data_IF_177108566761
#
_entry.id   IF_177108566761
#
_cell.length_a   1.000
_cell.length_b   1.000
_cell.length_c   1.000
_cell.angle_alpha   90.00
_cell.angle_beta   90.00
_cell.angle_gamma   90.00
#
_symmetry.space_group_name_H-M   'P 1'
#
loop_
_entity.id
_entity.type
_entity.pdbx_description
1 polymer ?
#
# COMPACT_ATOMS: atom_id res chain seq x y z
N UNK A 1 -12.28 -3.39 -1.02
CA UNK A 1 -10.72 -3.24 -0.74
C UNK A 1 -10.18 -2.37 -1.83
N UNK A 2 -9.73 -0.82 -1.51
CA UNK A 2 -9.53 0.28 -1.79
C UNK A 2 -7.79 0.25 -1.99
N UNK A 3 -6.93 0.85 -2.97
CA UNK A 3 -5.72 1.11 -3.35
C UNK A 3 -5.35 2.80 -3.46
N UNK A 4 -4.58 3.33 -2.37
CA UNK A 4 -4.49 4.47 -2.77
C UNK A 4 -2.77 4.47 -2.97
N UNK A 5 -2.44 5.62 -4.05
CA UNK A 5 -1.20 5.94 -4.45
C UNK A 5 -0.99 7.27 -4.36
N UNK A 6 0.17 7.49 -3.93
CA UNK A 6 0.46 9.17 -3.83
C UNK A 6 2.36 9.33 -4.06
N UNK A 7 2.49 9.97 -4.10
CA UNK A 7 3.53 11.17 -4.34
C UNK A 7 4.10 11.67 -3.24
N UNK A 8 4.74 11.92 -2.53
CA UNK A 8 5.09 12.69 -1.16
C UNK A 8 6.77 13.25 -1.50
N UNK A 9 6.44 14.43 -0.54
CA UNK A 9 8.38 14.87 -0.79
C UNK A 9 8.98 13.98 -0.07
N UNK A 10 10.19 13.19 0.06
CA UNK A 10 10.84 12.27 0.56
C UNK A 10 11.80 13.22 1.66
N UNK A 11 11.02 13.56 2.76
CA UNK A 11 11.23 14.20 3.87
C UNK A 11 11.51 13.63 5.14
N UNK A 12 12.15 14.14 5.98
CA UNK A 12 11.48 13.76 7.97
C UNK A 12 10.57 13.86 8.22
N UNK A 13 9.89 13.48 8.77
CA UNK A 13 8.49 13.44 9.23
C UNK A 13 6.98 13.48 8.28
N UNK A 14 6.86 13.61 7.28
CA UNK A 14 6.05 12.77 6.31
C UNK A 14 5.73 12.26 6.48
N UNK A 15 6.26 11.05 6.47
CA UNK A 15 5.07 9.83 6.71
C UNK A 15 4.30 9.96 8.51
N UNK A 16 4.74 10.48 9.35
CA UNK A 16 4.11 10.84 10.50
C UNK A 16 2.95 11.70 10.23
N UNK A 17 3.29 12.92 9.40
CA UNK A 17 2.25 13.71 8.55
C UNK A 17 0.78 12.89 8.33
N UNK A 18 1.18 12.05 7.14
CA UNK A 18 0.52 11.08 6.32
C UNK A 18 -0.39 9.95 7.16
N UNK A 19 0.33 9.23 7.92
CA UNK A 19 -0.11 8.46 8.62
C UNK A 19 -1.47 9.39 9.95
N UNK A 20 -1.00 10.11 10.23
CA UNK A 20 -1.59 10.80 11.51
C UNK A 20 -2.85 11.66 10.68
N UNK A 21 -3.18 11.50 9.55
CA UNK A 21 -4.59 11.55 9.12
C UNK A 21 -5.10 10.63 8.92
N UNK A 22 -4.79 9.32 8.88
CA UNK A 22 -5.91 8.58 9.33
C UNK A 22 -6.03 8.00 10.16
N UNK A 23 -5.26 7.95 11.48
CA UNK A 23 -5.51 8.13 12.59
C UNK A 23 -6.71 8.72 13.17
N UNK A 24 -6.75 10.30 12.66
CA UNK A 24 -7.27 11.28 12.75
C UNK A 24 -8.71 11.14 12.31
N UNK A 25 -9.06 10.08 11.00
CA UNK A 25 -10.44 9.86 10.37
C UNK A 25 -10.85 8.52 10.95
N UNK A 26 -9.95 7.52 11.76
CA UNK A 26 -9.77 6.23 12.47
C UNK A 26 -10.06 5.49 11.23
N UNK A 27 -9.07 5.45 10.22
CA UNK A 27 -8.93 4.47 8.99
C UNK A 27 -7.66 3.92 9.34
N UNK A 28 -8.07 2.82 9.25
CA UNK A 28 -7.33 1.27 9.58
C UNK A 28 -6.68 1.15 7.60
N UNK A 29 -4.94 1.48 7.91
CA UNK A 29 -4.22 0.85 6.44
C UNK A 29 -4.13 -0.49 6.89
N UNK A 30 -4.33 -0.98 5.92
CA UNK A 30 -4.39 -2.73 5.38
C UNK A 30 -3.11 -3.18 4.94
N UNK A 31 -2.41 -2.58 4.37
CA UNK A 31 -1.24 -2.56 3.90
C UNK A 31 -0.38 -1.38 3.75
N UNK A 32 0.72 -1.40 3.32
CA UNK A 32 1.52 -0.54 3.23
C UNK A 32 2.48 -0.17 2.09
N UNK A 33 3.33 -0.03 1.21
CA UNK A 33 4.62 -0.10 0.30
C UNK A 33 5.26 1.47 0.59
N UNK A 34 5.91 1.94 1.19
CA UNK A 34 6.96 3.12 0.43
C UNK A 34 8.26 2.88 -0.48
N UNK A 35 8.39 3.58 -1.08
CA UNK A 35 9.98 3.56 -1.69
C UNK A 35 9.89 4.87 -2.78
N UNK A 36 11.40 4.38 -3.09
CA UNK A 36 11.83 5.74 -3.99
C UNK A 36 11.07 5.47 -5.43
N UNK A 37 11.12 6.64 -6.29
CA UNK A 37 10.11 6.46 -7.22
C UNK A 37 10.80 7.22 -8.66
N UNK A 38 10.56 7.41 -9.28
CA UNK A 38 11.22 8.39 -11.10
C UNK A 38 11.53 9.63 -10.55
N UNK A 39 10.74 10.37 -9.25
CA UNK A 39 10.93 11.09 -9.54
C UNK A 39 11.81 11.76 -8.15
N UNK A 40 13.22 12.82 -8.28
CA UNK A 40 14.22 12.90 -7.22
C UNK A 40 13.51 13.59 -6.29
N UNK A 41 14.26 13.09 -4.95
CA UNK A 41 13.79 13.66 -3.70
C UNK A 41 12.24 13.65 -3.36
N UNK A 42 11.33 12.70 -4.19
CA UNK A 42 10.06 11.61 -3.80
C UNK A 42 10.09 10.77 -3.18
N UNK A 43 9.22 10.14 -2.76
CA UNK A 43 8.62 8.65 -2.56
C UNK A 43 7.20 8.71 -3.00
N UNK A 44 7.45 7.34 -3.61
CA UNK A 44 6.07 6.95 -3.61
C UNK A 44 5.27 5.63 -2.78
N UNK A 45 4.17 6.21 -1.91
CA UNK A 45 2.98 5.31 -0.90
C UNK A 45 2.00 4.78 -1.76
N UNK A 46 2.23 3.52 -1.80
CA UNK A 46 0.98 2.72 -1.94
C UNK A 46 0.67 2.07 -0.59
N UNK A 47 -1.13 2.39 -0.54
CA UNK A 47 -1.48 1.76 0.59
C UNK A 47 -3.16 1.26 0.03
N UNK A 48 -3.07 0.07 1.13
CA UNK A 48 -4.61 0.11 0.93
C UNK A 48 -5.79 0.28 1.76
N UNK A 49 -7.03 0.42 2.14
CA UNK A 49 -7.75 0.07 3.08
C UNK A 49 -9.32 -0.55 2.46
N UNK A 50 -10.11 -0.39 3.33
CA UNK A 50 -11.14 -1.62 3.32
C UNK A 50 -12.58 -1.11 2.18
N UNK A 51 -12.31 0.07 2.18
CA UNK A 51 -13.65 0.19 1.32
C UNK A 51 -13.58 1.45 0.20
N UNK A 52 -14.42 1.84 -0.17
CA UNK A 52 -14.52 3.26 -1.13
C UNK A 52 -14.94 4.56 -0.37
N UNK A 53 -15.21 4.51 0.57
CA UNK A 53 -16.00 5.53 1.31
C UNK A 53 -14.76 5.68 2.24
N UNK A 54 -13.67 4.75 2.85
CA UNK A 54 -12.68 5.39 3.57
C UNK A 54 -11.66 5.95 2.36
N UNK A 55 -11.46 5.27 1.60
CA UNK A 55 -10.36 5.74 0.55
C UNK A 55 -10.63 7.18 0.06
N UNK A 56 -12.53 7.47 -0.40
CA UNK A 56 -12.39 9.10 -0.89
C UNK A 56 -12.00 9.62 0.62
N UNK A 57 -12.33 9.47 1.82
CA UNK A 57 -11.61 10.67 2.89
C UNK A 57 -10.77 10.72 3.26
N UNK A 58 -9.88 9.47 3.34
CA UNK A 58 -8.41 9.67 3.05
C UNK A 58 -7.86 10.54 2.00
N UNK A 59 -8.11 10.45 0.79
CA UNK A 59 -7.79 11.28 -0.24
C UNK A 59 -8.31 13.08 -0.19
N UNK A 60 -9.36 12.90 0.26
CA UNK A 60 -9.67 14.26 0.71
C UNK A 60 -8.95 15.06 1.70
N UNK A 61 -8.81 14.22 2.45
CA UNK A 61 -7.79 14.65 3.85
C UNK A 61 -6.11 14.99 3.36
N UNK A 62 -6.03 14.01 2.62
CA UNK A 62 -4.36 14.01 2.58
C UNK A 62 -4.14 14.98 1.02
N UNK A 63 -5.05 15.21 0.28
CA UNK A 63 -4.70 16.47 -0.69
C UNK A 63 -4.72 17.53 -0.37
N UNK A 64 -5.05 17.93 0.99
CA UNK A 64 -4.66 19.37 1.51
C UNK A 64 -3.12 19.17 2.46
N UNK A 65 -2.53 18.35 2.33
CA UNK A 65 -1.11 18.38 3.01
C UNK A 65 -0.33 18.76 1.90
N UNK A 66 0.93 19.89 2.21
CA UNK A 66 1.56 20.19 1.44
C UNK A 66 2.32 19.30 0.58
N UNK A 67 2.71 18.12 1.80
CA UNK A 67 3.82 17.05 1.14
C UNK A 67 2.85 16.02 0.28
N UNK A 68 1.86 16.39 0.02
CA UNK A 68 1.51 15.40 -0.75
C UNK A 68 1.30 15.73 -2.65
N UNK A 69 2.18 15.46 -3.60
CA UNK A 69 2.40 16.26 -4.41
C UNK A 69 1.12 15.80 -5.18
N UNK A 70 1.05 14.43 -5.40
CA UNK A 70 -0.33 13.87 -5.94
C UNK A 70 -0.49 12.84 -5.52
N UNK A 71 -2.21 12.22 -5.77
CA UNK A 71 -2.55 11.47 -5.12
C UNK A 71 -3.21 10.97 -5.56
N UNK A 72 -4.25 9.69 -5.81
CA UNK A 72 -5.30 8.99 -6.72
C UNK A 72 -5.52 7.02 -6.06
N UNK A 73 -6.75 7.23 -6.11
CA UNK A 73 -7.47 5.84 -6.17
C UNK A 73 -7.29 4.93 -7.25
N UNK A 74 -6.57 3.64 -6.99
CA UNK A 74 -6.05 3.17 -7.91
C UNK A 74 -6.91 2.01 -8.55
N UNK A 75 -7.09 2.20 -9.73
CA UNK A 75 -8.07 0.99 -10.37
C UNK A 75 -7.65 -0.73 -10.27
N UNK A 76 -8.46 -1.30 -10.40
CA UNK A 76 -8.74 -2.52 -9.94
C UNK A 76 -7.16 -3.56 -10.86
N UNK A 77 -7.12 -3.18 -11.94
CA UNK A 77 -6.81 -3.51 -13.00
C UNK A 77 -4.98 -3.14 -12.61
N UNK A 78 -5.25 -2.55 -12.05
CA UNK A 78 -3.58 -1.41 -12.18
C UNK A 78 -3.23 -2.56 -10.74
N UNK A 79 -3.96 -3.05 -9.67
CA UNK A 79 -3.06 -3.84 -8.41
C UNK A 79 -2.60 -4.74 -8.64
N UNK A 80 -1.43 -5.24 -7.76
CA UNK A 80 -0.09 -6.09 -8.02
C UNK A 80 -0.27 -6.59 -6.33
N UNK A 81 -0.13 -7.74 -6.34
CA UNK A 81 0.05 -8.38 -4.69
C UNK A 81 1.23 -9.05 -5.17
N UNK A 82 1.79 -8.71 -3.92
CA UNK A 82 3.63 -9.85 -3.89
C UNK A 82 3.38 -10.38 -2.28
N UNK A 83 3.91 -11.29 -2.27
CA UNK A 83 4.27 -11.97 -0.97
C UNK A 83 5.40 -12.57 -0.88
N UNK A 84 6.20 -12.49 0.34
CA UNK A 84 7.25 -13.23 0.69
C UNK A 84 6.92 -14.51 1.39
N UNK A 85 6.69 -15.34 1.12
CA UNK A 85 6.96 -16.55 2.03
C UNK A 85 7.93 -17.45 2.82
N UNK A 86 7.66 -18.18 3.90
CA UNK A 86 8.73 -18.90 4.33
C UNK A 86 8.30 -20.41 5.06
N UNK A 87 8.72 -21.75 4.80
CA UNK A 87 8.72 -22.96 5.25
C UNK A 87 10.28 -23.44 5.83
N UNK A 88 9.56 -24.66 6.18
CA UNK A 88 11.19 -25.71 6.58
C UNK A 88 12.10 -25.62 5.25
N UNK A 89 11.49 -25.68 4.48
CA UNK A 89 12.25 -26.13 2.90
C UNK A 89 12.61 -24.24 2.49
N UNK A 90 12.94 -23.10 2.54
CA UNK A 90 13.21 -22.22 2.85
C UNK A 90 12.00 -20.84 2.08
N UNK A 91 12.33 -20.17 1.42
CA UNK A 91 11.56 -19.00 0.92
C UNK A 91 11.27 -18.78 -0.44
N UNK A 92 10.14 -18.49 -0.66
CA UNK A 92 9.53 -18.01 -2.07
C UNK A 92 9.16 -16.78 -2.59
N UNK A 93 9.32 -16.11 -3.27
CA UNK A 93 8.38 -15.12 -3.50
C UNK A 93 6.49 -15.30 -4.57
N UNK A 94 6.17 -14.52 -4.59
CA UNK A 94 4.89 -14.67 -4.84
C UNK A 94 4.58 -13.50 -5.52
N UNK A 95 4.24 -13.31 -6.93
CA UNK A 95 4.02 -11.94 -8.04
C UNK A 95 2.79 -12.57 -8.57
N UNK A 96 1.19 -11.63 -8.06
CA UNK A 96 0.45 -11.93 -8.80
C UNK A 96 -0.77 -11.34 -8.89
N UNK A 97 -2.17 -11.39 -9.38
CA UNK A 97 -2.78 -10.59 -8.64
C UNK A 97 -3.60 -11.13 -7.18
N UNK A 98 -4.49 -10.30 -6.74
CA UNK A 98 -4.22 -10.31 -5.07
C UNK A 98 -5.37 -11.79 -5.24
N UNK A 99 -6.08 -11.84 -6.23
CA UNK A 99 -6.81 -13.75 -5.97
C UNK A 99 -5.71 -14.41 -5.95
N UNK A 100 -4.72 -14.40 -6.93
CA UNK A 100 -3.54 -15.53 -6.93
C UNK A 100 -2.60 -15.57 -5.65
N UNK A 101 -2.69 -14.46 -5.66
CA UNK A 101 -1.68 -14.61 -4.43
C UNK A 101 -2.43 -15.20 -3.02
N UNK A 102 -3.02 -14.54 -2.84
CA UNK A 102 -4.38 -14.60 -1.64
C UNK A 102 -4.15 -15.95 -1.44
N UNK A 103 -4.57 -17.13 -2.78
CA UNK A 103 -4.59 -18.76 -3.08
C UNK A 103 -3.90 -19.36 -2.65
N UNK A 104 -2.55 -18.92 -3.82
CA UNK A 104 -0.87 -19.65 -3.01
C UNK A 104 -0.73 -19.35 -1.71
N UNK A 105 -0.85 -18.29 -1.04
CA UNK A 105 -0.52 -18.41 0.46
C UNK A 105 -1.12 -19.18 0.96
N UNK A 106 -2.29 -19.36 0.82
CA UNK A 106 -3.37 -20.17 1.86
C UNK A 106 -3.24 -21.74 1.09
N UNK A 107 -3.12 -22.10 -0.33
CA UNK A 107 -2.58 -23.51 -0.02
C UNK A 107 -1.19 -24.13 0.33
N UNK A 108 0.00 -23.12 -0.32
CA UNK A 108 1.26 -24.20 0.69
C UNK A 108 1.55 -23.31 2.12
N UNK A 109 0.60 -23.03 2.97
CA UNK A 109 0.17 -23.01 4.41
C UNK A 109 1.87 -22.57 4.87
N UNK A 110 2.58 -21.30 4.73
CA UNK A 110 3.72 -21.19 4.94
C UNK A 110 3.81 -21.08 6.49
N UNK A 111 4.63 -21.17 7.03
CA UNK A 111 5.18 -21.07 8.57
C UNK A 111 4.90 -19.50 9.00
N UNK A 112 5.65 -18.73 8.20
CA UNK A 112 5.03 -17.37 7.79
C UNK A 112 5.44 -16.48 6.79
N UNK A 113 4.53 -15.30 6.65
CA UNK A 113 4.54 -14.52 5.58
C UNK A 113 4.50 -13.24 5.28
N UNK A 114 4.84 -12.36 5.00
CA UNK A 114 4.75 -10.93 4.28
C UNK A 114 3.90 -10.97 3.33
N UNK A 115 2.43 -10.21 3.04
CA UNK A 115 1.88 -9.75 1.87
C UNK A 115 1.89 -8.14 1.67
N UNK A 116 2.00 -7.60 0.58
CA UNK A 116 1.90 -6.54 0.64
C UNK A 116 0.70 -6.33 -1.11
N UNK A 117 0.22 -5.14 -1.14
CA UNK A 117 -0.56 -4.48 -2.52
C UNK A 117 0.63 -3.38 -2.76
N UNK A 118 0.30 -3.37 -4.46
CA UNK A 118 1.11 -2.51 -4.68
C UNK A 118 0.98 -2.41 -6.37
N UNK A 119 0.83 -0.73 -6.59
CA UNK A 119 0.04 -0.32 -7.52
C UNK A 119 1.09 0.86 -8.40
N UNK A 120 0.90 0.78 -9.81
CA UNK A 120 1.71 2.19 -10.58
C UNK A 120 0.83 2.14 -11.49
#
# INVERSE_FOLDING_TARGET
>A
MEVISMIVNDQFGVMQRVMGEFTRKKINVETIVVGKCELPGKARIVLSVKDRKQAEQAVERLTRLQDVIEIEIIDESRHEAYALVANSFGKARLIGSIEEVDNLVEMTKPNKFIKTINAL
#
